data_IF_490461077123
#
_entry.id   IF_490461077123
#
_cell.length_a   1.000
_cell.length_b   1.000
_cell.length_c   1.000
_cell.angle_alpha   90.00
_cell.angle_beta   90.00
_cell.angle_gamma   90.00
#
_symmetry.space_group_name_H-M   'P 1'
#
loop_
_entity.id
_entity.type
_entity.pdbx_description
1 polymer ?
#
# COMPACT_ATOMS: atom_id res chain seq x y z
N UNK A 1 -23.14 -10.66 4.94
CA UNK A 1 -21.95 -11.54 4.35
C UNK A 1 -20.69 -11.18 4.92
N UNK A 2 -19.93 -12.15 5.66
CA UNK A 2 -18.74 -11.56 5.97
C UNK A 2 -17.81 -11.42 5.26
N UNK A 3 -17.17 -10.39 4.79
CA UNK A 3 -16.44 -10.29 3.55
C UNK A 3 -14.79 -11.04 4.39
N UNK A 4 -14.66 -12.36 3.41
CA UNK A 4 -13.12 -13.07 3.64
C UNK A 4 -12.26 -11.47 3.29
N UNK A 5 -11.55 -11.61 4.60
CA UNK A 5 -10.23 -10.98 4.59
C UNK A 5 -9.30 -11.06 3.23
N UNK A 6 -9.05 -9.37 2.46
CA UNK A 6 -8.20 -10.16 1.37
C UNK A 6 -6.25 -10.53 1.32
N UNK A 7 -6.79 -9.96 2.52
CA UNK A 7 -5.20 -10.45 3.25
C UNK A 7 -4.75 -11.48 3.78
N UNK A 8 -5.23 -12.30 4.20
CA UNK A 8 -5.48 -14.07 4.84
C UNK A 8 -4.26 -14.27 4.11
N UNK A 9 -4.12 -14.50 2.64
CA UNK A 9 -3.28 -15.58 1.90
C UNK A 9 -2.81 -14.47 0.70
N UNK A 10 -2.69 -13.40 0.94
CA UNK A 10 -2.05 -12.71 -0.46
C UNK A 10 -0.93 -11.12 0.02
N UNK A 11 -0.47 -11.04 -0.45
CA UNK A 11 0.63 -9.40 -0.46
C UNK A 11 -0.97 -8.28 -0.63
N UNK A 12 -0.38 -7.21 -0.09
CA UNK A 12 -0.98 -5.97 -0.45
C UNK A 12 -1.54 -5.35 -1.57
N UNK A 13 0.32 -5.46 -2.50
CA UNK A 13 -0.50 -5.37 -3.79
C UNK A 13 -1.45 -6.26 -4.38
N UNK A 14 -1.42 -7.40 -4.17
CA UNK A 14 -2.33 -9.03 -5.03
C UNK A 14 -3.62 -8.36 -4.53
N UNK A 15 -3.56 -7.91 -3.37
CA UNK A 15 -4.85 -7.94 -2.49
C UNK A 15 -5.54 -7.00 -3.10
N UNK A 16 -5.26 -6.07 -3.69
CA UNK A 16 -5.25 -4.51 -4.47
C UNK A 16 -5.75 -4.86 -6.19
N UNK A 17 -5.05 -5.86 -6.88
CA UNK A 17 -5.12 -6.14 -8.03
C UNK A 17 -6.50 -7.16 -7.89
N UNK A 18 -6.50 -8.15 -6.90
CA UNK A 18 -7.57 -8.71 -6.98
C UNK A 18 -8.98 -8.19 -6.75
N UNK A 19 -8.68 -7.19 -5.75
CA UNK A 19 -9.80 -6.06 -5.77
C UNK A 19 -10.67 -5.88 -6.67
N UNK A 20 -10.20 -5.20 -7.76
CA UNK A 20 -9.90 -4.59 -9.35
C UNK A 20 -10.28 -5.92 -10.13
N UNK A 21 -10.16 -7.12 -9.89
CA UNK A 21 -10.34 -8.00 -11.17
C UNK A 21 -9.26 -8.04 -11.41
N UNK A 22 -7.66 -7.94 -11.62
CA UNK A 22 -6.71 -7.49 -12.36
C UNK A 22 -5.71 -8.34 -12.26
N UNK A 23 -5.09 -8.66 -13.09
CA UNK A 23 -3.79 -8.99 -13.09
C UNK A 23 -2.88 -8.29 -12.74
N UNK A 24 -1.58 -8.92 -11.73
CA UNK A 24 -0.68 -7.59 -11.83
C UNK A 24 0.04 -7.55 -12.61
N UNK A 25 0.36 -6.23 -12.83
CA UNK A 25 1.11 -6.13 -14.24
C UNK A 25 2.73 -5.55 -14.03
N UNK A 26 3.80 -5.89 -14.37
CA UNK A 26 5.37 -5.86 -13.91
C UNK A 26 5.49 -4.71 -14.84
N UNK A 27 6.37 -3.43 -14.53
CA UNK A 27 6.95 -3.00 -15.36
C UNK A 27 8.42 -3.00 -15.28
N UNK A 28 9.00 -3.21 -16.47
CA UNK A 28 10.36 -2.86 -16.73
C UNK A 28 11.02 -1.69 -15.99
N UNK A 29 12.45 -2.29 -15.67
CA UNK A 29 13.00 -0.75 -14.82
C UNK A 29 13.53 -0.28 -16.07
N UNK A 30 14.19 1.10 -15.90
CA UNK A 30 14.72 2.27 -16.93
C UNK A 30 14.00 2.03 -18.31
N UNK A 31 12.52 1.87 -18.03
CA UNK A 31 11.55 2.07 -18.86
C UNK A 31 10.90 3.52 -19.06
N UNK A 32 10.62 4.33 -19.74
CA UNK A 32 10.08 5.83 -19.39
C UNK A 32 8.60 4.96 -19.35
N UNK A 33 7.61 5.23 -18.64
CA UNK A 33 6.55 5.07 -18.08
C UNK A 33 5.85 6.15 -19.10
N UNK A 34 4.42 4.51 -19.91
CA UNK A 34 3.95 4.84 -20.80
C UNK A 34 2.13 6.07 -20.17
N UNK A 35 2.29 7.27 -20.91
CA UNK A 35 0.78 7.94 -20.07
C UNK A 35 -0.61 6.86 -19.84
N UNK A 36 -0.65 5.79 -21.03
CA UNK A 36 -1.52 4.92 -20.92
C UNK A 36 -0.87 3.24 -20.39
N UNK A 37 -1.39 2.40 -19.71
CA UNK A 37 -0.93 1.43 -19.78
C UNK A 37 -2.47 0.02 -19.64
N UNK A 38 -1.96 -0.53 -20.12
CA UNK A 38 -3.20 -1.76 -20.08
C UNK A 38 -2.73 -2.64 -18.99
N UNK A 39 -3.97 -2.96 -18.62
CA UNK A 39 -4.19 -3.84 -17.41
C UNK A 39 -5.18 -5.05 -17.00
N UNK A 40 -4.54 -6.14 -17.15
CA UNK A 40 -5.92 -7.61 -17.83
C UNK A 40 -6.83 -7.67 -16.65
N UNK A 41 -7.60 -8.11 -16.67
CA UNK A 41 -9.01 -8.23 -16.28
C UNK A 41 -8.65 -10.12 -16.64
N UNK A 42 -8.67 -10.48 -14.93
CA UNK A 42 -8.64 -11.78 -14.45
C UNK A 42 -10.24 -12.48 -14.31
N UNK A 43 -11.16 -11.33 -13.78
CA UNK A 43 -13.02 -12.13 -13.88
C UNK A 43 -13.76 -10.85 -14.15
N UNK A 44 -14.67 -11.06 -14.15
CA UNK A 44 -15.49 -9.95 -14.49
C UNK A 44 -15.98 -9.36 -13.09
N UNK A 45 -15.63 -7.74 -13.20
CA UNK A 45 -15.06 -6.57 -12.00
C UNK A 45 -16.99 -5.85 -11.69
N UNK A 46 -16.76 -6.07 -10.21
CA UNK A 46 -17.55 -5.27 -9.78
C UNK A 46 -17.43 -3.68 -10.12
N UNK A 47 -16.24 -3.37 -9.57
CA UNK A 47 -15.67 -1.67 -9.68
C UNK A 47 -14.71 -1.98 -10.50
N UNK A 48 -14.06 -1.09 -11.38
CA UNK A 48 -13.27 -0.89 -12.11
C UNK A 48 -12.55 0.47 -11.91
N UNK A 49 -10.79 0.70 -11.47
CA UNK A 49 -9.54 1.42 -11.14
C UNK A 49 -10.04 2.21 -12.13
N UNK A 50 -9.67 3.12 -11.69
CA UNK A 50 -9.74 4.74 -13.13
C UNK A 50 -8.21 4.63 -13.62
N UNK A 51 -7.31 4.88 -12.34
CA UNK A 51 -5.86 5.21 -12.77
C UNK A 51 -4.84 3.65 -12.10
N UNK A 52 -3.64 3.86 -13.26
CA UNK A 52 -2.45 3.27 -12.49
C UNK A 52 -1.55 4.22 -11.61
N UNK A 53 -1.21 3.78 -10.43
CA UNK A 53 -0.26 4.58 -9.44
C UNK A 53 1.02 3.75 -10.07
N UNK A 54 1.68 4.35 -10.75
CA UNK A 54 3.45 4.09 -10.96
C UNK A 54 4.54 4.58 -9.90
N UNK A 55 4.25 3.60 -9.05
CA UNK A 55 5.14 4.12 -7.47
C UNK A 55 6.38 3.78 -7.73
N UNK A 56 7.54 5.03 -8.46
CA UNK A 56 8.69 5.35 -8.14
C UNK A 56 9.16 4.55 -6.80
N UNK A 57 10.31 4.04 -7.08
CA UNK A 57 11.52 3.62 -6.08
C UNK A 57 11.92 5.17 -5.82
N UNK A 58 12.78 5.41 -4.40
CA UNK A 58 13.09 6.65 -4.69
C UNK A 58 14.60 6.91 -5.38
N UNK A 59 15.14 8.23 -5.76
CA UNK A 59 15.75 8.22 -6.92
C UNK A 59 17.08 7.49 -6.73
N UNK A 60 18.01 7.48 -5.71
CA UNK A 60 18.86 6.21 -4.87
C UNK A 60 19.12 5.09 -5.64
N UNK A 61 17.93 4.28 -6.38
CA UNK A 61 17.43 2.90 -6.64
C UNK A 61 17.01 2.90 -8.09
N UNK A 62 17.75 3.70 -9.08
CA UNK A 62 16.85 3.52 -10.33
C UNK A 62 16.89 1.79 -10.84
N UNK A 63 17.47 1.05 -10.64
CA UNK A 63 16.94 -0.27 -10.74
C UNK A 63 16.14 -0.87 -10.37
N UNK A 64 15.70 -0.91 -9.47
CA UNK A 64 14.14 -0.78 -9.01
C UNK A 64 12.98 -0.88 -9.66
N UNK A 65 12.24 -2.05 -10.26
CA UNK A 65 10.86 -1.67 -10.91
C UNK A 65 10.20 -0.80 -10.46
N UNK A 66 9.23 -0.19 -11.14
CA UNK A 66 7.75 0.94 -10.31
C UNK A 66 7.07 -0.13 -9.75
N UNK A 67 6.48 -0.25 -8.37
CA UNK A 67 4.86 -0.83 -8.09
C UNK A 67 3.68 0.02 -9.16
N UNK A 68 3.59 -0.88 -9.78
CA UNK A 68 2.08 -0.54 -10.39
C UNK A 68 0.98 -0.89 -9.67
N UNK A 69 -0.11 0.03 -9.01
CA UNK A 69 -0.94 0.20 -8.26
C UNK A 69 -2.06 0.30 -8.84
N UNK A 70 -3.11 -0.09 -9.23
CA UNK A 70 -4.66 0.04 -9.78
C UNK A 70 -5.34 1.17 -8.46
N UNK A 71 -5.92 1.37 -8.85
CA UNK A 71 -6.48 2.71 -7.89
C UNK A 71 -7.89 3.46 -8.55
N UNK A 72 -9.12 3.35 -7.85
CA UNK A 72 -10.07 4.06 -8.10
C UNK A 72 -9.96 6.04 -7.37
N UNK A 73 -10.00 6.28 -8.51
CA UNK A 73 -10.12 8.20 -7.71
C UNK A 73 -11.04 8.56 -7.32
N UNK A 74 -12.20 8.09 -7.23
CA UNK A 74 -13.22 8.59 -6.79
C UNK A 74 -13.24 7.89 -5.32
N UNK A 75 -12.77 7.03 -5.06
CA UNK A 75 -12.48 6.27 -3.73
C UNK A 75 -11.50 7.02 -2.99
N UNK A 76 -10.33 7.05 -3.69
CA UNK A 76 -9.47 8.35 -2.99
C UNK A 76 -9.62 9.11 -2.69
N UNK A 77 -10.03 9.80 -3.25
CA UNK A 77 -10.76 11.72 -3.16
C UNK A 77 -11.98 11.21 -1.71
N UNK A 78 -12.81 10.08 -1.84
CA UNK A 78 -13.64 10.13 -0.56
C UNK A 78 -12.68 9.72 0.70
N UNK A 79 -11.99 8.77 0.89
CA UNK A 79 -10.94 7.99 1.86
C UNK A 79 -9.29 9.25 2.26
N UNK A 80 -8.63 10.02 1.39
CA UNK A 80 -7.69 10.08 1.65
C UNK A 80 -7.64 12.05 1.20
N UNK A 81 -7.50 13.14 1.67
CA UNK A 81 -7.32 14.52 1.92
C UNK A 81 -6.44 14.98 0.89
N UNK A 82 -5.59 14.43 0.37
CA UNK A 82 -4.62 14.84 -0.25
C UNK A 82 -4.77 14.17 -1.73
N UNK A 83 -4.61 15.58 -2.07
CA UNK A 83 -4.86 15.31 -3.71
C UNK A 83 -3.65 15.17 -5.04
N UNK A 84 -2.52 15.06 -3.85
CA UNK A 84 -0.68 14.97 -4.40
C UNK A 84 -0.86 13.62 -5.43
N UNK A 85 -1.50 12.96 -4.96
CA UNK A 85 -1.37 11.42 -5.47
C UNK A 85 -1.93 10.82 -6.77
N UNK A 86 -3.49 11.23 -6.77
CA UNK A 86 -4.50 10.74 -7.70
C UNK A 86 -4.97 12.48 -8.32
N UNK A 87 -5.45 12.13 -9.69
CA UNK A 87 -5.83 13.63 -10.24
C UNK A 87 -7.39 13.20 -9.89
N UNK A 88 -7.64 14.29 -9.88
CA UNK A 88 -9.08 14.43 -9.67
C UNK A 88 -9.57 14.02 -11.24
N UNK A 89 -11.31 13.10 -11.32
CA UNK A 89 -11.53 13.14 -12.55
C UNK A 89 -12.56 14.20 -12.85
N UNK A 90 -12.53 14.70 -13.70
CA UNK A 90 -14.18 15.62 -14.48
C UNK A 90 -14.85 15.38 -13.92
N UNK A 91 -16.15 15.59 -13.64
CA UNK A 91 -17.43 15.12 -13.07
C UNK A 91 -18.12 14.57 -14.70
N UNK A 92 -18.75 12.85 -14.13
CA UNK A 92 -19.31 12.69 -15.61
C UNK A 92 -18.20 11.58 -16.17
N UNK A 93 -17.29 11.81 -15.97
CA UNK A 93 -16.32 10.72 -16.48
C UNK A 93 -16.82 9.23 -16.13
N UNK A 94 -16.87 8.54 -17.64
CA UNK A 94 -17.41 7.26 -17.73
C UNK A 94 -16.41 6.77 -17.38
N UNK A 95 -16.83 5.27 -16.33
CA UNK A 95 -15.55 4.09 -15.57
C UNK A 95 -15.17 3.90 -16.87
N UNK A 96 -14.00 3.30 -16.97
CA UNK A 96 -13.02 2.82 -17.98
C UNK A 96 -13.99 1.18 -18.82
N UNK A 97 -14.31 1.61 -20.10
CA UNK A 97 -14.95 0.02 -20.69
C UNK A 97 -13.65 -0.92 -21.23
N UNK A 98 -14.08 -2.26 -20.77
CA UNK A 98 -13.00 -3.22 -20.76
C UNK A 98 -13.09 -3.63 -22.60
N UNK A 99 -11.97 -3.79 -23.08
CA UNK A 99 -11.60 -4.08 -24.45
C UNK A 99 -10.67 -5.76 -24.72
N UNK A 100 -10.88 -5.57 -26.01
CA UNK A 100 -9.52 -7.04 -26.20
C UNK A 100 -8.46 -6.51 -26.44
N UNK A 101 -7.26 -7.19 -25.47
CA UNK A 101 -5.85 -6.75 -25.93
C UNK A 101 -5.99 -7.69 -26.88
N UNK A 102 -5.64 -6.81 -28.16
CA UNK A 102 -5.03 -7.30 -29.67
C UNK A 102 -3.63 -8.28 -29.15
N UNK A 103 -3.00 -8.67 -28.14
CA UNK A 103 -1.35 -9.26 -27.89
C UNK A 103 -2.17 -11.08 -27.42
N UNK A 104 -3.16 -10.62 -26.61
CA UNK A 104 -3.18 -11.73 -25.88
C UNK A 104 -4.45 -12.34 -25.67
N UNK A 105 -5.14 -11.80 -26.71
CA UNK A 105 -6.89 -11.33 -26.74
C UNK A 105 -7.80 -12.10 -25.36
N UNK A 106 -7.37 -11.21 -24.53
CA UNK A 106 -7.61 -11.01 -22.94
C UNK A 106 -8.17 -9.67 -23.10
N UNK A 107 -9.42 -9.97 -22.04
CA UNK A 107 -10.01 -8.34 -21.63
C UNK A 107 -8.69 -7.56 -20.78
N UNK A 108 -8.86 -6.08 -21.32
CA UNK A 108 -7.95 -5.60 -20.85
C UNK A 108 -8.65 -3.93 -20.43
N UNK A 109 -8.23 -2.75 -19.88
CA UNK A 109 -8.36 -1.56 -19.08
C UNK A 109 -7.18 -1.27 -19.60
N UNK A 110 -7.54 0.02 -20.39
CA UNK A 110 -6.31 0.92 -21.19
C UNK A 110 -6.73 1.95 -20.00
N UNK A 111 -5.60 2.27 -18.93
CA UNK A 111 -5.84 2.92 -17.58
C UNK A 111 -4.43 4.30 -18.16
N UNK A 112 -4.84 5.49 -17.42
CA UNK A 112 -4.19 6.24 -17.54
C UNK A 112 -3.02 6.16 -15.85
N UNK A 113 -1.61 6.18 -16.57
CA UNK A 113 -0.83 6.16 -15.46
C UNK A 113 -0.40 7.59 -14.89
N UNK A 114 0.08 7.26 -13.35
CA UNK A 114 0.16 8.63 -12.67
C UNK A 114 1.61 8.21 -12.03
N UNK A 115 2.43 8.67 -12.25
CA UNK A 115 3.68 8.46 -11.97
C UNK A 115 4.21 9.11 -10.36
N UNK A 116 4.38 8.59 -9.62
CA UNK A 116 4.15 8.50 -8.04
C UNK A 116 5.43 8.66 -7.20
N UNK A 117 5.88 9.99 -6.47
CA UNK A 117 7.17 9.36 -5.26
C UNK A 117 6.58 9.89 -4.09
N UNK A 118 6.90 8.38 -3.78
CA UNK A 118 6.29 7.56 -2.15
C UNK A 118 7.53 7.68 -1.15
N UNK A 119 7.18 8.26 -0.08
CA UNK A 119 8.56 8.25 1.23
C UNK A 119 8.87 6.75 1.01
N UNK A 120 7.87 5.73 0.84
CA UNK A 120 8.26 4.25 1.07
C UNK A 120 7.27 3.90 -0.31
N UNK A 121 7.50 3.03 -0.80
CA UNK A 121 6.92 2.51 -2.19
C UNK A 121 6.33 0.82 -1.38
N UNK A 122 6.86 0.07 -0.92
CA UNK A 122 5.87 -1.22 -0.35
C UNK A 122 5.31 -0.80 0.63
N UNK A 123 5.25 -0.05 1.40
CA UNK A 123 3.85 0.52 2.32
C UNK A 123 3.04 1.07 1.75
N UNK A 124 3.00 1.43 1.01
CA UNK A 124 1.72 2.64 -0.21
C UNK A 124 0.58 1.30 -0.54
N UNK A 125 0.75 0.27 -0.79
CA UNK A 125 -0.67 -0.88 -1.13
C UNK A 125 -1.20 -0.83 0.15
N UNK A 126 -0.28 -1.60 1.56
CA UNK A 126 -0.98 -1.85 2.41
C UNK A 126 -1.84 -0.44 3.31
N UNK A 127 -1.10 0.92 2.72
CA UNK A 127 -2.13 1.99 3.38
C UNK A 127 -3.46 2.28 2.61
N UNK A 128 -2.93 1.98 1.30
CA UNK A 128 -4.29 1.95 0.14
C UNK A 128 -5.49 1.33 0.55
N UNK A 129 -5.04 -0.10 0.81
CA UNK A 129 -5.99 -0.94 1.24
C UNK A 129 -6.62 -0.55 2.58
N UNK A 130 -6.14 -0.13 3.82
CA UNK A 130 -6.87 0.30 5.04
C UNK A 130 -7.41 1.23 4.93
N UNK A 131 -6.87 2.49 4.35
CA UNK A 131 -7.36 3.94 4.12
C UNK A 131 -8.64 3.69 3.12
N UNK A 132 -8.66 3.20 1.92
CA UNK A 132 -9.57 2.75 1.50
C UNK A 132 -11.20 2.55 1.91
N UNK A 133 -10.60 1.83 2.84
CA UNK A 133 -11.69 0.99 3.98
C UNK A 133 -12.03 -0.65 2.99
N UNK A 134 -11.18 -0.55 1.87
CA UNK A 134 -11.21 -2.11 1.21
C UNK A 134 -10.46 -3.75 2.02
N UNK A 135 -9.64 -3.37 3.55
CA UNK A 135 -9.21 -4.27 4.35
C UNK A 135 -9.80 -3.37 5.53
N UNK A 136 -9.88 -4.07 6.69
CA UNK A 136 -10.68 -3.02 8.11
C UNK A 136 -10.60 -4.23 9.31
N UNK A 137 -9.60 -5.19 8.91
CA UNK A 137 -9.04 -5.97 9.63
C UNK A 137 -7.84 -5.36 10.45
N UNK A 138 -8.19 -4.40 11.76
CA UNK A 138 -6.97 -3.88 12.37
C UNK A 138 -5.78 -4.77 13.12
N UNK A 139 -6.24 -6.09 13.45
CA UNK A 139 -5.61 -7.51 13.81
C UNK A 139 -4.61 -7.90 12.45
N UNK A 140 -5.22 -7.79 11.63
CA UNK A 140 -3.87 -8.23 10.47
C UNK A 140 -3.17 -6.88 9.80
N UNK A 141 -3.63 -5.68 10.03
CA UNK A 141 -2.76 -4.59 10.19
C UNK A 141 -1.51 -4.78 10.90
N UNK A 142 -1.76 -4.91 12.10
CA UNK A 142 -0.95 -4.99 13.19
C UNK A 142 0.03 -6.00 13.47
N UNK A 143 -0.36 -7.20 12.60
CA UNK A 143 0.60 -8.42 12.49
C UNK A 143 1.21 -8.31 10.86
N UNK A 144 0.81 -7.30 10.02
CA UNK A 144 1.55 -6.98 8.59
C UNK A 144 3.06 -6.07 9.37
N UNK A 145 2.69 -4.91 10.49
CA UNK A 145 3.62 -3.45 10.61
C UNK A 145 4.19 -4.55 12.19
N UNK A 146 4.11 -5.67 13.18
CA UNK A 146 4.60 -6.06 13.77
C UNK A 146 4.70 -7.20 14.22
N UNK A 147 5.89 -7.97 14.44
CA UNK A 147 6.12 -9.31 14.53
C UNK A 147 4.83 -9.89 16.00
N UNK A 148 4.56 -11.09 15.82
CA UNK A 148 3.87 -11.42 16.74
C UNK A 148 3.97 -11.19 18.16
N UNK A 149 5.36 -11.73 18.15
CA UNK A 149 6.10 -11.65 19.92
C UNK A 149 5.87 -10.52 20.54
N UNK A 150 5.61 -8.92 19.50
CA UNK A 150 5.63 -7.69 20.02
C UNK A 150 4.13 -7.28 20.28
N UNK A 151 3.03 -7.87 19.40
CA UNK A 151 1.85 -7.97 19.46
C UNK A 151 0.96 -8.43 20.97
N UNK A 152 1.70 -10.01 21.37
CA UNK A 152 1.44 -10.51 22.52
C UNK A 152 1.97 -9.44 23.93
N UNK A 153 2.28 -8.72 23.59
CA UNK A 153 2.83 -7.65 24.48
C UNK A 153 1.87 -6.50 24.83
N UNK A 154 1.10 -6.38 23.75
CA UNK A 154 -0.37 -5.33 23.46
C UNK A 154 -1.25 -5.34 25.16
N UNK A 155 -1.48 -4.10 25.49
CA UNK A 155 -1.48 -2.92 24.84
C UNK A 155 -0.03 -1.78 25.58
N UNK A 156 0.64 -2.89 26.75
CA UNK A 156 1.81 -2.53 27.18
C UNK A 156 3.03 -1.20 26.17
N UNK A 157 2.62 -0.63 25.94
CA UNK A 157 3.58 0.12 24.18
C UNK A 157 5.28 -0.07 24.63
N UNK A 158 5.68 -0.20 26.19
CA UNK A 158 7.06 -0.24 26.78
C UNK A 158 7.79 -1.36 26.78
N UNK A 159 6.91 -2.50 27.37
CA UNK A 159 7.04 -4.02 26.65
C UNK A 159 7.14 -4.34 25.30
N UNK A 160 6.55 -4.03 24.32
CA UNK A 160 6.37 -4.09 23.09
C UNK A 160 8.27 -3.32 22.52
N UNK A 161 8.36 -2.48 23.06
CA UNK A 161 9.59 -1.68 22.44
C UNK A 161 10.75 -2.27 23.04
N UNK A 162 10.25 -3.06 24.35
CA UNK A 162 11.46 -4.25 24.83
C UNK A 162 11.58 -5.41 23.98
N UNK A 163 10.53 -5.91 23.62
CA UNK A 163 10.68 -7.55 23.27
C UNK A 163 11.15 -6.96 21.84
N UNK A 164 10.98 -5.59 21.06
CA UNK A 164 10.97 -5.30 19.29
C UNK A 164 12.83 -4.72 19.81
N UNK A 165 13.34 -4.67 20.83
CA UNK A 165 14.83 -4.03 20.93
C UNK A 165 15.39 -5.01 20.55
N UNK A 166 15.15 -6.41 21.22
CA UNK A 166 15.82 -7.74 21.29
C UNK A 166 15.65 -8.16 20.01
N UNK A 167 15.02 -8.24 18.79
CA UNK A 167 15.21 -8.89 17.64
C UNK A 167 16.18 -9.18 17.09
N UNK A 168 16.66 -10.13 15.97
CA UNK A 168 18.22 -10.01 14.88
C UNK A 168 17.70 -8.43 14.49
N UNK A 169 19.08 -8.57 14.11
CA UNK A 169 19.14 -7.45 13.49
C UNK A 169 18.29 -7.00 11.93
N UNK A 170 18.59 -7.99 10.95
CA UNK A 170 17.76 -7.80 9.70
C UNK A 170 16.13 -7.84 10.13
N UNK A 171 15.31 -8.73 10.80
CA UNK A 171 14.11 -8.41 11.39
C UNK A 171 13.71 -7.27 11.57
N UNK A 172 14.98 -6.87 12.95
CA UNK A 172 14.38 -5.17 13.38
C UNK A 172 14.47 -4.15 12.17
N UNK A 173 15.32 -4.40 11.25
CA UNK A 173 15.68 -3.35 9.92
C UNK A 173 14.79 -3.10 9.01
N UNK A 174 13.88 -4.35 8.63
CA UNK A 174 13.03 -4.66 8.28
C UNK A 174 11.67 -3.99 9.17
N UNK A 175 11.34 -3.47 9.78
CA UNK A 175 10.04 -3.51 10.68
C UNK A 175 10.47 -2.03 10.55
N UNK A 176 11.60 -1.89 11.08
CA UNK A 176 11.92 -0.03 11.38
C UNK A 176 11.93 0.77 10.03
N UNK A 177 12.45 -0.06 9.03
CA UNK A 177 11.91 0.80 7.41
C UNK A 177 10.47 0.73 7.07
N UNK A 178 9.92 -0.35 7.35
CA UNK A 178 8.47 -0.34 7.02
C UNK A 178 7.61 0.46 7.65
N UNK A 179 7.32 0.57 9.07
CA UNK A 179 6.86 1.10 10.08
C UNK A 179 7.01 2.86 10.32
N UNK A 180 8.49 3.32 9.69
CA UNK A 180 8.99 4.80 9.49
C UNK A 180 8.48 4.86 7.95
N UNK A 181 8.56 4.11 6.91
CA UNK A 181 8.06 3.83 5.83
C UNK A 181 6.62 4.43 5.65
N UNK A 182 5.20 3.69 6.07
CA UNK A 182 4.36 3.78 6.27
C UNK A 182 4.07 4.75 7.13
N UNK A 183 4.43 5.32 8.42
CA UNK A 183 4.10 6.62 8.71
C UNK A 183 4.57 8.16 7.80
N UNK A 184 5.86 8.21 6.99
CA UNK A 184 5.71 9.19 6.23
C UNK A 184 4.64 9.10 5.10
N UNK A 185 4.02 7.88 4.78
CA UNK A 185 3.33 7.71 3.88
C UNK A 185 1.74 8.08 4.40
N UNK A 186 1.38 7.60 5.27
CA UNK A 186 0.45 8.19 6.01
C UNK A 186 0.29 9.54 6.29
N UNK A 187 1.07 10.40 6.38
CA UNK A 187 1.70 11.71 6.56
C UNK A 187 1.38 12.86 5.09
N UNK A 188 1.67 11.80 4.22
CA UNK A 188 1.87 12.24 2.99
C UNK A 188 0.30 12.03 2.59
N UNK A 189 -0.62 11.17 2.43
CA UNK A 189 -1.85 10.27 1.73
C UNK A 189 -2.79 11.48 2.70
N UNK A 190 -2.40 11.63 4.15
CA UNK A 190 -3.56 12.16 4.89
C UNK A 190 -4.55 11.15 5.28
N UNK A 191 -4.92 9.92 5.52
CA UNK A 191 -6.09 9.22 5.57
C UNK A 191 -6.85 9.38 6.28
N UNK A 192 -8.15 9.72 6.74
CA UNK A 192 -9.12 9.81 6.94
C UNK A 192 -10.01 9.28 8.19
N UNK A 193 -9.60 7.83 7.96
CA UNK A 193 -9.82 6.78 9.01
C UNK A 193 -8.03 7.41 10.42
N UNK A 194 -9.42 7.68 11.49
CA UNK A 194 -8.36 8.12 12.31
C UNK A 194 -8.16 6.95 13.21
N UNK A 195 -8.88 6.00 13.05
CA UNK A 195 -8.30 4.62 13.55
C UNK A 195 -6.93 3.92 13.27
N UNK A 196 -6.60 4.03 11.86
CA UNK A 196 -5.91 3.37 10.99
C UNK A 196 -4.45 4.33 11.27
N UNK A 197 -4.76 5.73 11.75
CA UNK A 197 -3.62 6.87 11.35
C UNK A 197 -3.34 6.56 13.24
N UNK A 198 -4.00 6.32 14.00
CA UNK A 198 -3.49 6.15 15.16
C UNK A 198 -3.00 4.90 15.40
N UNK A 199 -3.16 4.00 14.88
CA UNK A 199 -2.67 2.62 15.36
C UNK A 199 -1.08 2.33 14.28
N UNK A 200 -0.91 3.08 13.47
CA UNK A 200 0.47 3.29 12.48
C UNK A 200 1.41 4.54 13.27
N UNK A 201 0.38 4.83 14.16
CA UNK A 201 0.92 5.82 15.25
C UNK A 201 1.65 5.44 16.16
N UNK A 202 1.22 4.66 16.74
CA UNK A 202 1.68 3.42 17.73
C UNK A 202 2.94 2.64 17.45
N UNK A 203 2.61 2.11 16.72
CA UNK A 203 3.40 0.72 15.77
C UNK A 203 4.61 1.68 15.20
N UNK A 204 4.58 3.07 15.37
CA UNK A 204 6.04 3.94 14.74
C UNK A 204 6.64 3.86 16.20
N UNK A 205 6.13 4.30 16.88
CA UNK A 205 6.27 4.63 18.23
C UNK A 205 7.14 4.03 18.96
N UNK A 206 6.41 2.56 19.31
CA UNK A 206 6.81 1.88 19.43
C UNK A 206 8.21 0.76 19.20
N UNK A 207 8.37 1.17 17.72
CA UNK A 207 10.10 0.93 16.40
C UNK A 207 10.94 1.61 16.93
N UNK A 208 10.54 3.14 17.37
CA UNK A 208 11.04 4.48 17.46
C UNK A 208 12.02 4.10 18.85
N UNK A 209 11.03 3.77 19.63
CA UNK A 209 11.35 3.70 21.18
C UNK A 209 12.63 2.11 21.23
N UNK A 210 12.21 1.53 20.43
CA UNK A 210 13.09 0.33 20.52
C UNK A 210 14.32 0.68 19.87
N UNK A 211 14.56 1.07 18.66
CA UNK A 211 15.73 2.03 18.44
C UNK A 211 16.30 2.91 18.91
N UNK A 212 15.55 3.83 20.07
CA UNK A 212 16.17 4.17 20.94
C UNK A 212 17.17 3.08 22.37
N UNK A 213 16.66 2.06 22.88
CA UNK A 213 16.88 0.96 23.90
C UNK A 213 18.32 0.69 23.07
N UNK A 214 17.87 0.10 22.07
CA UNK A 214 19.57 -0.70 21.58
C UNK A 214 20.71 0.36 21.44
N UNK A 215 20.32 1.57 20.78
CA UNK A 215 21.75 2.74 21.32
C UNK A 215 21.82 2.91 22.56
N UNK A 216 21.55 2.61 23.52
CA UNK A 216 21.79 3.01 25.22
C UNK A 216 22.18 1.64 25.35
N UNK A 217 22.22 0.99 24.87
CA UNK A 217 22.80 -1.07 25.18
C UNK A 217 24.62 -0.79 24.85
N UNK A 218 24.64 -0.20 23.86
CA UNK A 218 26.24 0.22 23.52
C UNK A 218 26.88 1.48 24.05
#
# INVERSE_FOLDING_TARGET
MQSTSFLANREPLDALCHHFSLAKASFPANTPLPSTLDMHLIAPASRLPTHILAILPAEDKPHVPPLLVPVDAFLYHQTFDSAAFVPQLPPGTPPPTPHLDPASQRPALALPVVPVHAPHALSLPLLLLFGAGLETDSNLLAARILPPDVIGEFPNAAAMATVMSRLPEGPFQFYLMLNHGLWKNTLALAPRDTALVELVRITYKVVADARRLRMRRW
#
